data_IF_743059503203
#
_entry.id   IF_743059503203
#
_cell.length_a   1.000
_cell.length_b   1.000
_cell.length_c   1.000
_cell.angle_alpha   90.00
_cell.angle_beta   90.00
_cell.angle_gamma   90.00
#
_symmetry.space_group_name_H-M   'P 1'
#
loop_
_entity.id
_entity.type
_entity.pdbx_description
1 polymer ?
#
# COMPACT_ATOMS: atom_id res chain seq x y z
N UNK A 1 12.70 -35.47 -0.47
CA UNK A 1 12.84 -33.89 -0.37
C UNK A 1 13.12 -33.13 -1.38
N UNK A 2 12.16 -32.62 -2.11
CA UNK A 2 12.40 -32.28 -3.52
C UNK A 2 13.61 -31.33 -3.76
N UNK A 3 14.27 -31.22 -4.97
CA UNK A 3 15.16 -30.54 -5.95
C UNK A 3 14.96 -28.98 -5.77
N UNK A 4 13.76 -28.47 -5.63
CA UNK A 4 13.25 -26.60 -5.40
C UNK A 4 13.79 -26.66 -4.14
N UNK A 5 13.50 -27.10 -2.60
CA UNK A 5 13.53 -26.91 -1.45
C UNK A 5 14.94 -26.67 -1.83
N UNK A 6 15.71 -27.51 -1.98
CA UNK A 6 17.26 -27.40 -2.37
C UNK A 6 17.78 -26.23 -2.43
N UNK A 7 17.60 -25.65 -3.61
CA UNK A 7 17.88 -24.10 -4.18
C UNK A 7 17.63 -23.48 -3.58
N UNK A 8 15.96 -23.35 -2.90
CA UNK A 8 15.78 -22.23 -2.06
C UNK A 8 16.51 -21.89 -0.72
N UNK A 9 16.97 -23.17 -0.53
CA UNK A 9 17.46 -23.09 1.18
C UNK A 9 18.88 -22.38 0.25
N UNK A 10 19.54 -22.90 -0.67
CA UNK A 10 20.75 -21.77 -1.01
C UNK A 10 20.82 -20.82 -0.78
N UNK A 11 19.79 -20.30 -1.23
CA UNK A 11 19.57 -18.92 -2.31
C UNK A 11 19.48 -17.78 -0.77
N UNK A 12 18.60 -18.25 0.27
CA UNK A 12 18.08 -18.24 1.25
C UNK A 12 19.50 -17.82 2.49
N UNK A 13 20.34 -18.61 2.30
CA UNK A 13 21.63 -19.09 3.39
C UNK A 13 22.67 -17.76 2.48
N UNK A 14 22.49 -17.62 1.37
CA UNK A 14 23.39 -16.77 0.92
C UNK A 14 22.52 -15.23 1.14
N UNK A 15 21.85 -15.01 1.48
CA UNK A 15 20.78 -13.53 1.23
C UNK A 15 21.38 -13.28 2.79
N UNK A 16 21.17 -14.41 3.91
CA UNK A 16 21.08 -13.88 5.44
C UNK A 16 22.73 -14.25 5.38
N UNK A 17 23.63 -14.14 5.07
CA UNK A 17 24.72 -14.43 4.85
C UNK A 17 25.51 -12.37 4.64
N UNK A 18 25.19 -12.11 4.08
CA UNK A 18 25.02 -11.06 3.31
C UNK A 18 24.64 -9.97 4.40
N UNK A 19 23.57 -10.29 4.56
CA UNK A 19 22.82 -9.34 5.71
C UNK A 19 23.49 -8.90 6.98
N UNK A 20 23.85 -10.26 7.74
CA UNK A 20 24.23 -10.92 8.77
C UNK A 20 25.95 -9.67 8.82
N UNK A 21 26.61 -9.44 7.69
CA UNK A 21 27.92 -8.82 7.20
C UNK A 21 27.69 -7.34 7.45
N UNK A 22 26.55 -6.87 6.61
CA UNK A 22 26.62 -5.96 6.93
C UNK A 22 26.00 -5.14 8.13
N UNK A 23 25.16 -6.20 8.99
CA UNK A 23 24.73 -5.96 10.45
C UNK A 23 25.45 -5.69 11.30
N UNK A 24 27.03 -6.23 11.15
CA UNK A 24 28.09 -6.27 12.16
C UNK A 24 28.12 -7.58 13.15
N UNK A 25 27.02 -8.77 12.61
CA UNK A 25 26.84 -9.48 13.40
C UNK A 25 27.05 -10.99 13.26
N UNK A 26 28.47 -11.13 13.25
CA UNK A 26 29.43 -12.30 12.58
C UNK A 26 29.31 -13.76 13.12
N UNK A 27 28.86 -13.85 14.64
CA UNK A 27 28.60 -14.79 15.84
C UNK A 27 27.14 -15.19 16.20
N UNK A 28 26.29 -14.66 15.02
CA UNK A 28 24.96 -14.94 15.57
C UNK A 28 24.14 -16.12 15.03
N UNK A 29 23.79 -17.08 15.58
CA UNK A 29 23.13 -18.28 15.37
C UNK A 29 22.21 -18.04 14.38
N UNK A 30 21.50 -19.04 13.14
CA UNK A 30 21.10 -18.75 11.79
C UNK A 30 19.60 -19.07 12.31
N UNK A 31 19.14 -19.51 13.28
CA UNK A 31 17.95 -19.93 13.88
C UNK A 31 17.54 -18.71 14.54
N UNK A 32 18.52 -18.17 15.85
CA UNK A 32 17.92 -16.60 16.20
C UNK A 32 18.15 -15.56 15.42
N UNK A 33 18.79 -15.48 14.23
CA UNK A 33 18.06 -14.65 12.78
C UNK A 33 17.06 -14.64 12.38
N UNK A 34 17.02 -15.72 12.52
CA UNK A 34 15.43 -16.84 11.83
C UNK A 34 14.48 -15.94 12.43
N UNK A 35 14.46 -16.29 13.80
CA UNK A 35 13.54 -16.14 15.68
C UNK A 35 13.16 -14.50 15.42
N UNK A 36 14.32 -13.79 15.39
CA UNK A 36 14.25 -12.40 15.61
C UNK A 36 13.58 -11.71 14.28
N UNK A 37 13.73 -12.09 13.09
CA UNK A 37 13.12 -11.54 12.18
C UNK A 37 11.76 -12.09 12.03
N UNK A 38 11.14 -13.18 12.34
CA UNK A 38 9.94 -13.64 12.54
C UNK A 38 9.33 -12.92 13.77
N UNK A 39 9.99 -12.51 14.76
CA UNK A 39 9.39 -11.82 15.83
C UNK A 39 9.62 -10.33 16.17
N UNK A 40 9.84 -9.40 14.45
CA UNK A 40 10.29 -8.44 14.00
C UNK A 40 9.16 -8.11 12.89
N UNK A 41 8.59 -9.43 11.99
CA UNK A 41 7.63 -9.48 10.98
C UNK A 41 6.14 -9.41 12.12
N UNK A 42 6.27 -10.00 13.60
CA UNK A 42 4.70 -10.20 14.28
C UNK A 42 4.54 -8.90 15.03
N UNK A 43 5.82 -8.47 15.32
CA UNK A 43 5.90 -6.68 15.86
C UNK A 43 5.33 -5.97 14.79
N UNK A 44 5.71 -6.03 13.79
CA UNK A 44 5.19 -5.21 12.82
C UNK A 44 3.69 -5.62 12.37
N UNK A 45 3.20 -6.74 12.03
CA UNK A 45 2.02 -7.29 12.03
C UNK A 45 1.03 -6.96 13.29
N UNK A 46 1.46 -7.10 14.37
CA UNK A 46 0.83 -6.30 15.61
C UNK A 46 0.51 -5.21 15.94
N UNK A 47 1.64 -4.07 15.40
CA UNK A 47 1.38 -3.08 15.15
C UNK A 47 0.92 -2.72 13.83
N UNK A 48 1.20 -2.85 12.56
CA UNK A 48 -0.23 -2.65 11.96
C UNK A 48 -1.27 -2.64 12.01
N UNK A 49 -1.65 -4.68 12.49
CA UNK A 49 -2.74 -4.76 12.85
C UNK A 49 -3.60 -3.80 14.13
N UNK A 50 -3.42 -3.12 14.84
CA UNK A 50 -3.80 -2.28 16.02
C UNK A 50 -3.72 -0.98 15.03
N UNK A 51 -2.98 -0.14 14.21
CA UNK A 51 -2.96 1.15 13.53
C UNK A 51 -3.96 0.84 12.45
N UNK A 52 -3.84 -0.34 11.74
CA UNK A 52 -4.99 -0.34 10.53
C UNK A 52 -6.19 -1.28 11.24
N UNK A 53 -6.12 -1.50 12.41
CA UNK A 53 -7.68 -2.04 13.12
C UNK A 53 -8.30 -0.52 13.74
N UNK A 54 -7.35 0.23 14.40
CA UNK A 54 -7.97 1.62 14.59
C UNK A 54 -8.65 2.26 13.32
N UNK A 55 -7.98 2.34 12.26
CA UNK A 55 -8.19 2.95 11.00
C UNK A 55 -9.49 2.30 10.51
N UNK A 56 -10.07 1.37 10.53
CA UNK A 56 -10.30 0.12 9.80
C UNK A 56 -12.23 0.76 10.89
N UNK A 57 -11.89 1.21 12.28
CA UNK A 57 -12.97 0.95 13.27
C UNK A 57 -13.19 2.67 13.02
N UNK A 58 -12.93 3.12 12.67
CA UNK A 58 -13.24 4.78 11.38
C UNK A 58 -14.32 4.44 10.51
N UNK A 59 -15.55 3.22 11.10
CA UNK A 59 -16.53 2.71 10.10
C UNK A 59 -16.94 3.76 9.38
N UNK A 60 -16.68 4.02 8.68
CA UNK A 60 -17.36 5.02 7.40
C UNK A 60 -16.88 4.50 5.64
N UNK A 61 -18.11 5.21 5.28
CA UNK A 61 -17.70 4.48 3.88
C UNK A 61 -16.53 5.82 2.99
N UNK A 62 -16.62 6.97 3.85
CA UNK A 62 -15.32 8.30 3.13
C UNK A 62 -14.26 7.65 3.55
N UNK A 63 -13.90 6.65 4.57
CA UNK A 63 -12.66 6.50 4.81
C UNK A 63 -11.99 4.98 4.18
N UNK A 64 -13.14 4.13 3.99
CA UNK A 64 -12.70 2.84 3.21
C UNK A 64 -12.29 3.65 1.57
N UNK A 65 -13.25 4.97 1.32
CA UNK A 65 -12.70 5.08 -0.18
C UNK A 65 -11.16 6.13 -0.14
N UNK A 66 -11.29 6.65 0.71
CA UNK A 66 -9.43 7.14 1.13
C UNK A 66 -8.75 6.12 0.96
N UNK A 67 -8.89 4.90 1.92
CA UNK A 67 -8.13 3.77 2.05
C UNK A 67 -7.47 3.11 1.06
N UNK A 68 -8.48 3.56 -0.54
CA UNK A 68 -8.03 2.74 -1.73
C UNK A 68 -7.02 3.28 -1.99
N UNK A 69 -6.34 2.81 -2.95
CA UNK A 69 -5.22 2.67 -3.96
C UNK A 69 -5.25 3.81 -4.82
N UNK A 70 -5.91 4.15 -4.89
CA UNK A 70 -6.14 5.07 -6.55
C UNK A 70 -6.53 6.53 -5.85
N UNK A 71 -6.96 6.17 -4.25
CA UNK A 71 -7.27 7.72 -3.24
C UNK A 71 -5.86 8.09 -2.75
N UNK A 72 -5.16 7.08 -2.49
CA UNK A 72 -3.61 7.56 -2.14
C UNK A 72 -2.74 7.85 -3.07
N UNK A 73 -2.88 7.26 -4.52
CA UNK A 73 -1.90 7.65 -5.68
C UNK A 73 -1.66 9.08 -5.77
N UNK A 74 -3.43 9.15 -6.18
CA UNK A 74 -4.37 10.29 -6.62
C UNK A 74 -4.09 11.59 -5.61
N UNK A 75 -3.93 11.24 -4.38
CA UNK A 75 -3.46 12.50 -3.45
C UNK A 75 -2.14 12.70 -3.18
N UNK A 76 -1.15 11.78 -3.75
CA UNK A 76 0.15 11.93 -3.68
C UNK A 76 0.79 12.33 -5.02
N UNK A 77 -0.08 12.05 -5.80
CA UNK A 77 0.77 13.20 -7.06
C UNK A 77 -0.02 14.76 -6.87
N UNK A 78 -1.35 15.09 -6.44
CA UNK A 78 -1.69 16.11 -6.30
C UNK A 78 -0.61 16.70 -5.37
N UNK A 79 0.11 16.32 -4.38
CA UNK A 79 1.14 16.80 -3.42
C UNK A 79 2.29 17.30 -3.85
N UNK A 80 2.45 16.80 -4.90
CA UNK A 80 3.70 16.80 -5.98
C UNK A 80 3.54 18.22 -6.26
N UNK A 81 3.56 19.48 -5.93
CA UNK A 81 3.34 20.81 -6.46
C UNK A 81 5.06 20.64 -6.95
N UNK A 82 5.92 20.66 -6.05
CA UNK A 82 7.55 20.97 -6.33
C UNK A 82 8.57 20.23 -6.49
N UNK A 83 9.42 20.93 -7.63
CA UNK A 83 10.54 19.94 -8.39
C UNK A 83 11.10 18.84 -7.88
N UNK A 84 11.48 19.45 -6.47
CA UNK A 84 11.95 18.34 -5.75
C UNK A 84 11.10 16.92 -5.42
N UNK A 85 10.03 17.52 -5.02
CA UNK A 85 8.58 16.35 -5.13
C UNK A 85 8.24 15.56 -5.98
N UNK A 86 8.30 16.37 -7.20
CA UNK A 86 8.36 15.61 -8.48
C UNK A 86 9.49 14.90 -8.55
N UNK A 87 10.45 15.57 -8.75
CA UNK A 87 11.41 14.37 -8.62
C UNK A 87 11.37 13.01 -7.65
N UNK A 88 11.13 13.41 -7.16
CA UNK A 88 10.62 11.94 -5.71
C UNK A 88 9.90 11.49 -6.24
N UNK A 89 8.52 11.37 -7.09
CA UNK A 89 7.50 11.25 -7.38
C UNK A 89 7.61 9.41 -7.47
N UNK A 90 8.27 9.07 -8.22
CA UNK A 90 8.24 7.93 -9.13
C UNK A 90 8.37 6.78 -7.84
N UNK A 91 9.55 7.53 -7.06
CA UNK A 91 9.76 6.62 -6.18
C UNK A 91 9.05 6.44 -4.84
N UNK A 92 8.22 7.56 -4.52
CA UNK A 92 7.21 7.83 -3.46
C UNK A 92 5.98 6.92 -4.12
N UNK A 93 5.33 6.62 -5.02
CA UNK A 93 4.50 6.02 -5.30
C UNK A 93 4.65 4.62 -5.22
N UNK A 94 5.99 3.91 -5.82
CA UNK A 94 6.51 2.30 -5.62
C UNK A 94 6.68 2.30 -4.21
N UNK A 95 6.75 3.14 -3.36
CA UNK A 95 6.63 2.69 -2.01
C UNK A 95 5.28 2.74 -1.42
N UNK A 96 4.61 3.67 -1.62
CA UNK A 96 3.25 3.94 -1.53
C UNK A 96 2.62 2.56 -2.18
N UNK A 97 2.19 1.62 -3.65
CA UNK A 97 2.14 0.30 -3.88
C UNK A 97 2.54 -0.92 -3.43
N UNK A 98 3.85 -0.91 -2.98
CA UNK A 98 4.35 -1.68 -2.20
C UNK A 98 3.82 -1.71 -0.50
N UNK A 99 3.74 -1.10 -0.13
CA UNK A 99 3.21 -0.71 1.21
C UNK A 99 1.71 -0.78 1.29
N UNK A 100 1.00 -0.64 0.15
CA UNK A 100 -0.52 -0.77 0.48
C UNK A 100 -0.67 -2.29 -0.04
N UNK A 101 0.08 -3.09 -0.97
CA UNK A 101 0.38 -4.51 -1.58
C UNK A 101 0.46 -5.09 0.03
N UNK A 102 1.04 -4.97 0.97
CA UNK A 102 1.48 -5.26 2.01
C UNK A 102 0.75 -5.25 2.90
N UNK A 103 0.02 -3.76 3.36
CA UNK A 103 -1.33 -4.10 4.31
C UNK A 103 -2.83 -4.63 3.64
N UNK A 104 -2.43 -4.97 2.61
CA UNK A 104 -3.78 -6.22 1.81
C UNK A 104 -3.38 -7.29 1.91
N UNK A 105 -1.85 -7.77 2.19
CA UNK A 105 -1.97 -9.36 2.42
C UNK A 105 -2.56 -9.76 3.80
N UNK A 106 -2.08 -8.38 4.75
CA UNK A 106 -1.96 -8.84 6.42
C UNK A 106 -3.63 -8.19 6.76
N UNK A 107 -4.64 -7.67 5.73
CA UNK A 107 -5.94 -7.55 6.26
C UNK A 107 -6.59 -8.88 5.79
N UNK A 108 -6.04 -9.39 4.46
CA UNK A 108 -6.60 -10.64 4.37
C UNK A 108 -6.04 -11.64 5.27
N UNK A 109 -5.03 -11.94 6.07
CA UNK A 109 -4.82 -12.95 6.57
C UNK A 109 -5.35 -12.23 7.85
N UNK A 110 -6.05 -11.02 8.51
CA UNK A 110 -6.65 -11.20 9.44
C UNK A 110 -8.46 -11.61 9.26
N UNK A 111 -8.52 -11.08 8.21
CA UNK A 111 -9.86 -11.80 7.92
C UNK A 111 -10.58 -13.28 8.02
N UNK A 112 -8.71 -14.01 7.73
CA UNK A 112 -9.26 -15.55 7.36
C UNK A 112 -9.16 -16.03 9.23
N UNK A 113 -8.56 -15.43 10.02
CA UNK A 113 -8.04 -15.95 11.06
C UNK A 113 -9.52 -14.96 12.04
N UNK A 114 -10.35 -13.48 11.97
CA UNK A 114 -11.26 -13.18 12.30
C UNK A 114 -12.50 -12.33 11.40
N UNK A 115 -13.08 -13.58 10.78
CA UNK A 115 -14.29 -13.05 9.95
C UNK A 115 -15.16 -11.80 9.99
N UNK A 116 -15.10 -11.98 11.27
CA UNK A 116 -15.80 -10.47 11.95
C UNK A 116 -15.38 -9.32 11.54
N UNK A 117 -13.92 -9.15 11.23
CA UNK A 117 -13.23 -7.65 11.06
C UNK A 117 -13.41 -7.26 9.15
N UNK A 118 -14.46 -8.52 8.40
CA UNK A 118 -14.87 -8.25 7.25
C UNK A 118 -15.56 -6.83 7.31
N UNK A 119 -15.06 -5.98 6.01
CA UNK A 119 -15.70 -4.37 5.80
C UNK A 119 -16.84 -5.16 4.94
N UNK A 120 -18.01 -4.09 5.53
CA UNK A 120 -19.52 -4.53 4.87
C UNK A 120 -19.36 -3.84 3.38
N UNK A 121 -20.24 -4.04 2.56
CA UNK A 121 -20.22 -3.47 1.52
C UNK A 121 -20.65 -1.85 1.42
N UNK A 122 -19.98 -0.94 1.06
CA UNK A 122 -20.19 1.08 0.78
C UNK A 122 -21.45 1.26 1.21
N UNK A 123 -22.56 0.47 0.41
CA UNK A 123 -23.53 0.95 0.91
C UNK A 123 -24.49 1.21 1.48
N UNK A 124 -23.87 -0.02 2.30
CA UNK A 124 -24.35 -0.31 4.00
C UNK A 124 -23.93 1.04 5.02
N UNK A 125 -22.85 1.66 4.63
CA UNK A 125 -22.70 3.01 5.86
C UNK A 125 -23.42 4.14 5.43
N UNK A 126 -23.46 4.88 6.26
CA UNK A 126 -24.32 6.04 6.31
C UNK A 126 -23.95 7.24 5.43
N UNK A 127 -22.71 7.23 5.59
CA UNK A 127 -21.91 8.61 4.55
C UNK A 127 -21.35 7.89 3.06
N UNK A 128 -22.53 6.67 2.71
CA UNK A 128 -21.62 6.23 1.39
C UNK A 128 -22.04 7.53 0.00
N UNK A 129 -23.48 8.18 0.47
CA UNK A 129 -23.00 9.52 -0.80
C UNK A 129 -22.06 10.27 -0.85
N UNK A 130 -21.63 10.85 0.35
CA UNK A 130 -20.34 11.33 0.28
C UNK A 130 -19.62 10.85 0.22
N UNK A 131 -19.04 9.48 0.04
CA UNK A 131 -18.32 8.54 -0.19
C UNK A 131 -17.83 9.04 -1.61
N UNK A 132 -19.48 8.51 -2.28
CA UNK A 132 -19.37 8.67 -4.20
C UNK A 132 -18.86 9.83 -4.08
N UNK A 133 -19.37 11.03 -3.77
CA UNK A 133 -18.73 12.77 -3.75
C UNK A 133 -17.05 12.64 -4.06
N UNK A 134 -16.35 11.43 -3.12
CA UNK A 134 -14.90 11.73 -3.43
C UNK A 134 -14.62 11.17 -4.28
N UNK A 135 -14.72 9.52 -5.33
CA UNK A 135 -14.63 9.42 -6.49
C UNK A 135 -14.78 10.09 -7.69
N UNK A 136 -16.20 10.97 -7.82
CA UNK A 136 -15.81 12.00 -8.68
C UNK A 136 -14.64 12.90 -8.50
N UNK A 137 -13.66 13.23 -7.42
CA UNK A 137 -12.84 14.57 -7.28
C UNK A 137 -11.80 14.12 -8.13
N UNK A 138 -11.11 14.96 -8.85
CA UNK A 138 -9.71 15.01 -9.56
C UNK A 138 -8.95 14.11 -9.44
N UNK A 139 -8.43 14.21 -8.25
CA UNK A 139 -7.16 13.34 -7.19
C UNK A 139 -7.38 11.85 -7.54
N UNK A 140 -9.23 11.62 -7.38
CA UNK A 140 -8.98 10.25 -7.31
C UNK A 140 -9.39 9.49 -8.55
N UNK A 141 -10.14 10.42 -9.78
CA UNK A 141 -9.46 10.06 -11.23
C UNK A 141 -7.97 10.18 -11.68
N UNK A 142 -7.52 10.81 -11.24
CA UNK A 142 -5.73 10.82 -11.56
C UNK A 142 -5.52 9.17 -10.67
N UNK A 143 -5.70 8.82 -10.17
CA UNK A 143 -5.32 7.51 -9.01
C UNK A 143 -5.72 6.56 -9.97
N UNK A 144 -7.34 6.75 -10.38
CA UNK A 144 -7.83 5.43 -10.90
C UNK A 144 -6.66 5.02 -12.16
N UNK A 145 -6.68 6.29 -13.10
CA UNK A 145 -5.84 6.86 -14.43
C UNK A 145 -4.44 5.94 -14.40
N UNK A 146 -3.41 6.58 -13.53
CA UNK A 146 -2.63 5.76 -13.05
C UNK A 146 -2.26 4.36 -12.72
N UNK A 147 -3.36 3.78 -11.86
CA UNK A 147 -3.51 2.38 -11.54
C UNK A 147 -4.08 1.34 -12.97
N UNK A 148 -4.66 1.80 -13.84
CA UNK A 148 -5.34 1.02 -15.00
C UNK A 148 -4.01 1.12 -15.84
N UNK A 149 -3.47 2.66 -16.02
CA UNK A 149 -2.27 2.33 -17.34
C UNK A 149 -0.88 3.25 -16.53
N UNK A 150 -0.42 2.83 -15.60
CA UNK A 150 1.04 3.50 -14.88
C UNK A 150 1.86 4.21 -16.64
N UNK A 151 1.77 3.59 -16.79
CA UNK A 151 3.13 3.65 -18.50
C UNK A 151 2.82 5.10 -18.87
N UNK A 152 1.29 4.65 -19.56
CA UNK A 152 0.77 5.80 -20.20
C UNK A 152 0.38 6.85 -19.53
N UNK A 153 0.55 6.88 -18.28
CA UNK A 153 0.09 7.50 -17.72
C UNK A 153 0.20 9.24 -17.51
N UNK A 154 1.50 9.21 -18.07
CA UNK A 154 2.11 10.58 -17.91
C UNK A 154 1.73 11.17 -19.11
N UNK A 155 1.36 11.10 -20.30
CA UNK A 155 0.86 11.58 -21.64
C UNK A 155 -0.52 11.57 -20.73
N UNK A 156 -1.49 10.93 -20.09
CA UNK A 156 -3.11 10.74 -19.87
C UNK A 156 -3.20 11.75 -18.90
N UNK A 157 -2.18 12.09 -18.06
CA UNK A 157 -2.60 12.97 -16.60
C UNK A 157 -2.83 14.86 -16.34
N UNK A 158 -1.95 14.61 -17.95
CA UNK A 158 -2.45 16.44 -18.71
C UNK A 158 -4.01 16.25 -18.99
N UNK A 159 -4.18 15.40 -19.72
CA UNK A 159 -5.77 15.45 -20.61
C UNK A 159 -6.78 15.48 -19.62
N UNK A 160 -6.56 15.02 -18.21
CA UNK A 160 -7.42 14.58 -17.22
C UNK A 160 -7.56 15.92 -16.72
N UNK A 161 -6.28 16.52 -15.68
CA UNK A 161 -6.03 17.95 -15.50
C UNK A 161 -6.54 18.81 -16.23
N UNK A 162 -6.86 18.73 -17.46
CA UNK A 162 -7.76 19.99 -18.74
C UNK A 162 -8.74 19.77 -18.54
N UNK A 163 -9.59 18.44 -18.72
CA UNK A 163 -10.83 18.46 -18.34
C UNK A 163 -11.36 18.50 -17.49
N UNK A 164 -10.92 18.78 -16.27
CA UNK A 164 -11.36 18.44 -14.89
C UNK A 164 -11.18 20.53 -14.75
N UNK A 165 -10.20 21.08 -15.30
CA UNK A 165 -10.19 22.74 -15.18
C UNK A 165 -11.85 23.04 -15.99
N UNK A 166 -11.64 22.62 -17.26
CA UNK A 166 -12.75 22.82 -17.92
C UNK A 166 -14.34 22.82 -17.60
N UNK A 167 -14.74 21.69 -16.51
CA UNK A 167 -15.62 21.37 -16.04
C UNK A 167 -16.20 22.39 -14.84
N UNK A 168 -14.53 22.98 -14.75
CA UNK A 168 -15.43 23.78 -12.84
C UNK A 168 -15.48 25.56 -13.35
N UNK A 169 -15.57 25.52 -15.03
CA UNK A 169 -15.41 27.09 -15.98
C UNK A 169 -16.86 27.15 -16.54
N UNK A 170 -17.42 26.03 -16.73
CA UNK A 170 -18.95 25.54 -17.20
C UNK A 170 -19.76 25.60 -15.79
#
# INVERSE_FOLDING_TARGET
MNQDDKSQKIIYKAINKYIAKDLGLNDVDSDYIYNLMNYKCLQIILKYSYKDYKQLMQNSACNIIQNKLEYRLGNALMKAKNPFKLLKLPFTLIRLIRKYRFERKVYKAMITFRPELQLKPLEQYPDYEEALKIKGKLFYKLGEAFVQNPFSFLFKCYRICKSFKNKTIN
#
